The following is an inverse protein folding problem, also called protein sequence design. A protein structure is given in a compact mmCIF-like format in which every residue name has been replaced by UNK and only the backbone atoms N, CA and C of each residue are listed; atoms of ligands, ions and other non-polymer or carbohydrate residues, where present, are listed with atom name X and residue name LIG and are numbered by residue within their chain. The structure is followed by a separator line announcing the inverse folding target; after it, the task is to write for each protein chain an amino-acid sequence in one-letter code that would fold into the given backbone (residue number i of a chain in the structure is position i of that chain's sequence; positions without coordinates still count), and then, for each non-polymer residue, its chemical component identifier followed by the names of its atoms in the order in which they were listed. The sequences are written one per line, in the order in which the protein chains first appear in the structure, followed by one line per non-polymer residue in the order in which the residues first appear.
data_IF_251731328807
#
_entry.id   IF_251731328807
#
_cell.length_a   1.000
_cell.length_b   1.000
_cell.length_c   1.000
_cell.angle_alpha   90.00
_cell.angle_beta   90.00
_cell.angle_gamma   90.00
#
_symmetry.space_group_name_H-M   'P 1'
#
loop_
_entity.id
_entity.type
_entity.pdbx_description
1 polymer ?
#
# COMPACT_ATOMS: atom_id res chain seq x y z
N UNK A 1 -82.77 38.22 10.87
CA UNK A 1 -80.86 37.50 11.81
C UNK A 1 -80.74 37.18 10.24
N UNK A 2 -79.31 37.27 9.70
CA UNK A 2 -78.36 36.58 8.28
C UNK A 2 -78.03 35.44 8.28
N UNK A 3 -78.43 34.96 7.10
CA UNK A 3 -78.06 33.73 6.33
C UNK A 3 -75.95 33.30 7.11
N UNK A 4 -75.79 31.87 6.89
CA UNK A 4 -75.14 31.52 5.78
C UNK A 4 -74.28 29.77 6.18
N UNK A 5 -74.75 29.75 5.26
CA UNK A 5 -74.10 27.99 5.41
C UNK A 5 -72.78 28.60 4.30
N UNK A 6 -71.19 28.06 4.68
CA UNK A 6 -70.77 27.02 3.82
C UNK A 6 -69.61 26.24 4.57
N UNK A 7 -69.62 25.37 3.50
CA UNK A 7 -68.38 24.63 2.49
C UNK A 7 -67.29 23.66 3.51
N UNK A 8 -67.30 22.42 3.22
CA UNK A 8 -66.63 20.94 3.15
C UNK A 8 -65.05 21.58 3.30
N UNK A 9 -64.06 21.61 3.53
CA UNK A 9 -62.67 20.89 3.30
C UNK A 9 -62.08 19.67 2.94
N UNK A 10 -62.15 19.65 1.45
CA UNK A 10 -61.37 17.81 1.44
C UNK A 10 -59.89 17.88 1.52
N UNK A 11 -59.44 17.53 2.63
CA UNK A 11 -58.11 17.03 3.09
C UNK A 11 -57.31 16.64 1.79
N UNK A 12 -56.58 16.75 0.84
CA UNK A 12 -56.06 15.81 0.17
C UNK A 12 -54.53 15.21 0.37
N UNK A 13 -54.39 14.11 0.64
CA UNK A 13 -53.33 13.43 1.51
C UNK A 13 -52.15 13.36 0.26
N UNK A 14 -51.06 14.01 0.23
CA UNK A 14 -50.28 13.80 -0.38
C UNK A 14 -49.06 12.60 -0.23
N UNK A 15 -49.45 11.76 -0.81
CA UNK A 15 -48.22 10.79 -0.94
C UNK A 15 -46.90 10.95 -1.30
N UNK A 16 -46.17 11.37 -0.42
CA UNK A 16 -44.72 11.57 -1.23
C UNK A 16 -43.47 10.25 -0.98
N UNK A 17 -43.98 9.64 -2.46
CA UNK A 17 -42.81 8.36 -2.91
C UNK A 17 -41.51 8.97 -2.83
N UNK A 18 -40.82 8.94 -1.68
CA UNK A 18 -39.02 9.21 -1.80
C UNK A 18 -38.19 7.78 -2.32
N UNK A 19 -37.88 8.61 -3.80
CA UNK A 19 -37.18 7.61 -4.28
C UNK A 19 -35.75 7.85 -3.85
N UNK A 20 -35.45 6.73 -2.58
CA UNK A 20 -34.22 6.54 -1.99
C UNK A 20 -33.14 6.30 -2.71
N UNK A 21 -32.59 7.01 -3.53
CA UNK A 21 -31.43 6.42 -4.02
C UNK A 21 -29.97 5.65 -3.22
N UNK A 22 -30.47 4.46 -3.73
CA UNK A 22 -29.18 3.50 -3.22
C UNK A 22 -27.84 3.73 -4.01
N UNK A 23 -27.33 4.84 -3.65
CA UNK A 23 -25.90 5.15 -3.59
C UNK A 23 -25.43 3.60 -3.94
N UNK A 24 -25.15 2.45 -5.19
CA UNK A 24 -24.36 1.41 -5.62
C UNK A 24 -22.88 2.19 -5.23
N UNK A 25 -22.01 1.65 -4.00
CA UNK A 25 -20.75 1.84 -3.93
C UNK A 25 -20.40 1.23 -4.64
N UNK A 26 -20.17 1.03 -5.79
CA UNK A 26 -19.40 0.79 -6.65
C UNK A 26 -17.74 1.22 -6.34
N UNK A 27 -16.80 0.39 -5.93
CA UNK A 27 -16.11 0.64 -4.98
C UNK A 27 -14.78 1.93 -6.26
N UNK A 28 -15.05 3.17 -6.10
CA UNK A 28 -13.99 3.87 -7.09
C UNK A 28 -12.56 3.02 -7.79
N UNK A 29 -12.58 3.46 -8.97
CA UNK A 29 -11.67 2.94 -9.70
C UNK A 29 -10.13 3.53 -9.60
N UNK A 30 -9.38 2.74 -9.66
CA UNK A 30 -8.20 3.29 -8.96
C UNK A 30 -7.23 3.36 -10.07
N UNK A 31 -6.32 4.84 -10.10
CA UNK A 31 -5.53 4.92 -10.43
C UNK A 31 -4.01 5.30 -10.13
N UNK A 32 -2.97 5.54 -10.61
CA UNK A 32 -1.93 5.73 -10.58
C UNK A 32 -0.78 6.74 -10.99
N UNK A 33 -0.45 7.18 -10.56
CA UNK A 33 0.58 8.88 -11.07
C UNK A 33 1.55 9.06 -10.00
N UNK A 34 2.75 9.64 -10.39
CA UNK A 34 3.88 10.12 -9.99
C UNK A 34 3.88 11.40 -9.93
N UNK A 35 4.20 11.81 -8.80
CA UNK A 35 4.25 13.29 -8.31
C UNK A 35 5.28 13.83 -7.38
N UNK A 36 6.04 14.91 -7.51
CA UNK A 36 7.02 15.37 -7.04
C UNK A 36 6.32 15.99 -5.91
N UNK A 37 7.19 15.27 -4.99
CA UNK A 37 6.41 15.45 -3.01
C UNK A 37 6.96 15.10 -2.73
N UNK A 38 7.58 16.02 -1.13
CA UNK A 38 8.18 16.02 -0.35
C UNK A 38 7.89 14.35 0.46
N UNK A 39 8.83 13.35 1.15
CA UNK A 39 8.50 12.34 2.14
C UNK A 39 8.20 13.23 3.36
N UNK A 40 7.08 12.41 4.15
CA UNK A 40 6.11 12.86 5.23
C UNK A 40 7.30 13.11 6.23
N UNK A 41 6.36 14.21 6.94
CA UNK A 41 7.57 14.89 7.90
C UNK A 41 7.20 13.90 9.40
N UNK A 42 5.96 13.37 9.68
CA UNK A 42 6.26 12.24 10.66
C UNK A 42 7.62 11.24 10.62
N UNK A 43 8.60 10.99 9.45
CA UNK A 43 9.34 10.56 9.42
C UNK A 43 10.50 10.64 10.68
N UNK A 44 11.52 10.12 10.96
CA UNK A 44 12.96 9.74 11.19
C UNK A 44 13.44 11.02 10.58
N UNK A 45 14.62 12.09 10.77
CA UNK A 45 15.25 12.81 10.04
C UNK A 45 16.00 11.98 9.66
N UNK A 46 16.46 10.89 9.49
CA UNK A 46 17.45 10.18 9.21
C UNK A 46 17.02 8.80 8.09
N UNK A 47 16.00 8.69 8.42
CA UNK A 47 15.05 7.74 7.22
C UNK A 47 14.29 8.57 5.98
N UNK A 48 13.64 9.89 6.62
CA UNK A 48 13.16 11.01 5.23
C UNK A 48 14.60 11.27 4.51
N UNK A 49 15.70 11.61 4.84
CA UNK A 49 16.84 12.03 4.05
C UNK A 49 17.19 10.88 3.35
N UNK A 50 16.69 9.12 3.10
CA UNK A 50 17.09 8.81 2.17
C UNK A 50 15.79 8.71 1.00
N UNK A 51 14.80 9.11 1.39
CA UNK A 51 13.92 9.35 0.29
C UNK A 51 14.33 10.13 -0.94
N UNK A 52 13.39 9.78 -2.04
CA UNK A 52 13.80 10.52 -3.51
C UNK A 52 12.64 11.79 -2.92
N UNK A 53 12.50 12.43 -3.47
CA UNK A 53 11.52 13.87 -3.20
C UNK A 53 10.51 13.62 -4.23
N UNK A 54 10.09 12.30 -4.46
CA UNK A 54 8.52 12.10 -5.24
C UNK A 54 8.27 10.82 -5.10
N UNK A 55 6.45 11.03 -4.95
CA UNK A 55 5.42 10.15 -4.89
C UNK A 55 5.11 8.99 -5.40
N UNK A 56 4.44 7.88 -6.32
CA UNK A 56 3.84 6.96 -6.49
C UNK A 56 2.80 7.13 -5.71
N UNK A 57 1.17 7.58 -6.29
CA UNK A 57 0.70 7.73 -5.83
C UNK A 57 -0.88 7.24 -6.54
N UNK A 58 -1.41 5.87 -5.56
CA UNK A 58 -2.48 5.75 -6.01
C UNK A 58 -3.52 6.69 -5.68
N UNK A 59 -4.57 6.86 -6.59
CA UNK A 59 -5.85 7.12 -5.76
C UNK A 59 -7.12 6.46 -6.33
N UNK A 60 -8.00 7.33 -5.30
CA UNK A 60 -9.67 6.00 -5.31
C UNK A 60 -10.31 7.63 -5.94
N UNK A 61 -10.91 8.01 -6.76
CA UNK A 61 -11.17 8.87 -7.24
C UNK A 61 -9.80 10.26 -7.44
N UNK A 62 -10.15 11.78 -6.86
CA UNK A 62 -9.13 12.14 -6.48
C UNK A 62 -8.43 12.09 -5.63
N UNK A 63 -8.94 11.30 -4.30
CA UNK A 63 -8.41 11.18 -3.08
C UNK A 63 -7.05 9.75 -3.16
N UNK A 64 -5.72 10.70 -2.98
CA UNK A 64 -4.64 9.31 -2.26
C UNK A 64 -4.81 8.45 -1.43
N UNK A 65 -5.24 7.30 -1.78
CA UNK A 65 -4.94 5.61 -0.51
C UNK A 65 -3.77 5.32 0.01
N UNK A 66 -3.03 5.25 -1.55
CA UNK A 66 -1.81 4.92 -1.02
C UNK A 66 -0.73 5.46 -1.60
N UNK A 67 0.40 6.33 -0.96
CA UNK A 67 1.85 7.15 -1.31
C UNK A 67 2.97 6.07 -1.45
N UNK A 68 3.69 6.16 -2.02
CA UNK A 68 4.83 5.43 -1.79
C UNK A 68 5.98 6.41 -2.16
N UNK A 69 7.38 6.46 -1.05
CA UNK A 69 8.63 7.18 -1.57
C UNK A 69 9.05 6.03 -1.35
N UNK A 70 10.39 6.05 -2.86
CA UNK A 70 11.22 5.06 -2.37
C UNK A 70 12.75 5.57 -1.87
N UNK A 71 13.23 5.26 -1.38
CA UNK A 71 14.92 5.19 -1.55
C UNK A 71 15.32 5.53 -2.61
N UNK A 72 16.19 7.28 -2.82
CA UNK A 72 17.00 7.28 -3.82
C UNK A 72 17.41 6.19 -4.28
N UNK A 73 18.42 5.88 -3.35
CA UNK A 73 19.00 4.22 -4.17
C UNK A 73 18.96 2.80 -2.64
N UNK A 74 18.51 1.98 -3.08
CA UNK A 74 18.46 0.86 -2.13
C UNK A 74 19.29 0.15 -2.38
N UNK A 75 20.44 -0.19 -1.66
CA UNK A 75 21.58 -0.92 -1.35
C UNK A 75 21.50 -2.68 -1.29
N UNK A 76 22.35 -2.79 -2.59
CA UNK A 76 21.87 -4.34 -3.09
C UNK A 76 23.12 -5.01 -3.53
N UNK A 77 23.86 -6.44 -2.78
CA UNK A 77 24.28 -7.21 -2.29
C UNK A 77 25.29 -7.44 -4.03
N UNK A 78 24.52 -8.15 -4.65
CA UNK A 78 25.03 -8.75 -5.83
C UNK A 78 24.50 -7.44 -7.32
N UNK A 79 24.94 -6.98 -8.19
CA UNK A 79 23.83 -6.58 -9.20
C UNK A 79 22.82 -7.55 -10.08
N UNK A 80 21.63 -7.46 -9.83
CA UNK A 80 20.46 -7.92 -10.36
C UNK A 80 21.17 -7.87 -12.25
N UNK A 81 20.58 -9.55 -12.68
CA UNK A 81 20.56 -9.68 -13.80
C UNK A 81 20.39 -9.10 -15.02
N UNK A 82 18.90 -8.49 -14.29
CA UNK A 82 18.14 -7.28 -15.18
C UNK A 82 17.29 -6.60 -13.72
N UNK A 83 16.25 -5.28 -14.52
CA UNK A 83 15.37 -4.66 -13.83
C UNK A 83 14.42 -5.47 -12.87
N UNK A 84 14.18 -6.67 -14.12
CA UNK A 84 12.92 -7.75 -13.68
C UNK A 84 13.05 -8.91 -12.30
N UNK A 85 14.10 -9.19 -12.33
CA UNK A 85 15.22 -9.88 -11.48
C UNK A 85 15.86 -9.21 -9.76
N UNK A 86 15.81 -7.38 -10.03
CA UNK A 86 15.86 -6.80 -8.65
C UNK A 86 15.86 -7.62 -7.41
N UNK A 87 14.50 -7.78 -7.38
CA UNK A 87 13.76 -7.86 -6.02
C UNK A 87 14.52 -9.07 -5.13
N UNK A 88 15.08 -10.04 -5.96
CA UNK A 88 15.93 -11.10 -5.57
C UNK A 88 17.32 -10.68 -4.70
N UNK A 89 17.79 -9.51 -5.39
CA UNK A 89 18.66 -8.79 -4.81
C UNK A 89 19.07 -8.20 -3.45
N UNK A 90 17.37 -7.93 -3.53
CA UNK A 90 17.58 -7.08 -2.09
C UNK A 90 17.80 -7.75 -0.70
N UNK A 91 18.43 -7.25 -0.19
CA UNK A 91 18.74 -7.38 1.49
C UNK A 91 17.83 -7.57 2.42
N UNK A 92 17.16 -8.79 2.99
CA UNK A 92 16.38 -8.65 4.36
C UNK A 92 16.53 -8.27 5.13
N UNK A 93 15.82 -7.57 6.03
CA UNK A 93 15.21 -6.21 6.56
C UNK A 93 15.73 -5.10 6.31
N UNK A 94 16.31 -4.74 4.86
CA UNK A 94 16.69 -2.90 4.23
C UNK A 94 15.45 -2.74 4.39
N UNK A 95 15.71 -1.15 4.77
CA UNK A 95 15.03 -0.32 4.07
C UNK A 95 14.90 0.47 2.54
N UNK A 96 13.28 0.18 1.79
CA UNK A 96 13.29 0.38 0.68
C UNK A 96 12.93 1.65 0.37
N UNK A 97 11.87 2.17 1.24
CA UNK A 97 10.81 3.06 1.26
C UNK A 97 9.92 3.66 1.95
N UNK A 98 9.10 4.23 2.03
CA UNK A 98 7.77 4.47 3.09
C UNK A 98 6.79 4.31 1.76
N UNK A 99 5.41 4.22 2.95
CA UNK A 99 3.96 4.53 2.37
C UNK A 99 3.41 4.90 3.44
N UNK A 100 2.64 6.19 2.36
CA UNK A 100 1.73 6.90 3.33
C UNK A 100 0.05 5.80 3.25
N UNK A 101 -0.65 5.31 4.07
CA UNK A 101 -1.95 5.26 4.21
C UNK A 101 -3.23 6.19 4.29
N UNK A 102 -4.21 6.39 3.39
CA UNK A 102 -5.53 7.00 3.77
C UNK A 102 -5.91 6.48 3.45
N UNK A 103 -7.53 6.53 4.01
CA UNK A 103 -8.84 6.24 3.79
C UNK A 103 -9.15 4.61 4.64
N UNK A 104 -10.33 4.23 4.96
CA UNK A 104 -10.86 3.31 5.71
C UNK A 104 -11.18 2.02 4.98
N UNK A 105 -10.74 0.48 5.15
CA UNK A 105 -10.93 -0.67 5.22
C UNK A 105 -10.29 -1.40 4.02
N UNK A 106 -8.65 -0.63 4.51
CA UNK A 106 -7.15 -1.46 3.64
C UNK A 106 -7.21 -2.55 4.20
N UNK A 107 -6.44 -3.85 3.56
CA UNK A 107 -6.44 -5.22 4.06
C UNK A 107 -4.77 -5.69 3.70
N UNK A 108 -3.99 -5.81 4.78
CA UNK A 108 -2.56 -6.89 4.27
C UNK A 108 -2.57 -8.03 3.37
N UNK A 109 -1.75 -8.37 2.95
CA UNK A 109 -1.91 -9.51 2.10
C UNK A 109 -2.35 -10.67 2.81
N UNK A 110 -2.07 -10.26 4.31
CA UNK A 110 -2.47 -11.99 5.23
C UNK A 110 -3.87 -11.47 6.09
N UNK A 111 -4.70 -10.69 4.94
CA UNK A 111 -6.29 -10.19 5.36
C UNK A 111 -6.31 -9.44 6.49
N UNK A 112 -5.30 -9.02 6.78
CA UNK A 112 -5.33 -7.85 8.25
C UNK A 112 -5.89 -6.73 8.25
N UNK A 113 -6.21 -5.52 9.25
CA UNK A 113 -6.21 -4.64 9.30
C UNK A 113 -5.18 -3.97 9.14
N UNK A 114 -5.31 -3.06 7.77
CA UNK A 114 -3.88 -1.87 7.33
C UNK A 114 -4.66 -0.69 8.42
N UNK A 115 -4.29 -0.48 9.53
CA UNK A 115 -5.05 1.27 9.92
C UNK A 115 -3.93 2.22 8.55
N UNK A 116 -4.73 3.30 9.25
CA UNK A 116 -4.42 4.93 8.39
C UNK A 116 -2.89 4.88 9.25
N UNK A 117 -2.03 5.44 8.53
CA UNK A 117 -0.53 6.12 8.99
C UNK A 117 0.51 5.76 7.75
N UNK A 118 1.85 6.19 8.13
CA UNK A 118 3.34 6.24 7.71
C UNK A 118 3.83 5.30 8.38
N UNK A 119 4.32 4.27 7.16
CA UNK A 119 4.75 3.09 7.59
C UNK A 119 6.22 3.28 6.63
N UNK A 120 7.30 2.77 7.26
CA UNK A 120 8.51 2.41 6.56
C UNK A 120 8.50 0.52 5.70
N UNK A 121 9.10 0.45 4.61
CA UNK A 121 9.16 -0.25 4.20
C UNK A 121 9.90 -0.93 4.01
N UNK A 122 10.64 -2.30 4.93
CA UNK A 122 11.20 -2.65 4.99
C UNK A 122 10.75 -4.38 4.10
N UNK A 123 12.47 -4.67 3.35
CA UNK A 123 12.17 -6.16 2.51
C UNK A 123 12.41 -7.12 3.45
N UNK A 124 11.10 -8.13 3.07
CA UNK A 124 11.60 -9.14 3.52
C UNK A 124 11.23 -10.85 2.75
N UNK A 125 11.80 -11.65 2.79
CA UNK A 125 11.24 -13.43 2.25
C UNK A 125 10.14 -13.84 2.82
N UNK A 126 9.54 -14.16 2.43
CA UNK A 126 8.59 -15.31 3.04
C UNK A 126 9.89 -16.43 3.55
N UNK A 127 9.15 -16.88 5.35
CA UNK A 127 9.43 -17.59 5.48
C UNK A 127 9.49 -19.05 4.65
N UNK A 128 10.48 -20.24 4.78
CA UNK A 128 10.82 -21.01 4.22
C UNK A 128 10.13 -22.55 5.39
N UNK A 129 9.34 -22.41 5.86
CA UNK A 129 7.93 -23.17 6.66
C UNK A 129 7.23 -23.86 6.66
N UNK A 130 6.09 -24.81 6.86
CA UNK A 130 5.29 -25.11 6.58
C UNK A 130 4.04 -24.47 6.66
N UNK A 131 3.87 -23.26 7.62
CA UNK A 131 2.75 -22.17 7.03
C UNK A 131 2.80 -21.44 6.63
N UNK A 132 3.74 -21.07 5.70
CA UNK A 132 4.10 -19.81 4.75
C UNK A 132 4.42 -20.60 3.87
N UNK A 133 4.70 -21.71 3.26
CA UNK A 133 5.39 -22.65 1.71
C UNK A 133 3.20 -22.17 1.11
N UNK A 134 3.57 -21.96 -0.25
CA UNK A 134 2.12 -22.02 -1.04
C UNK A 134 1.33 -21.01 -0.62
N UNK A 135 1.11 -20.06 0.37
CA UNK A 135 0.54 -18.96 0.55
C UNK A 135 0.68 -17.66 -0.64
N UNK A 136 1.58 -17.87 -0.99
CA UNK A 136 1.79 -16.44 -1.91
C UNK A 136 2.43 -17.03 -3.22
N UNK A 137 2.38 -16.40 -4.41
CA UNK A 137 3.32 -16.31 -5.66
C UNK A 137 4.73 -16.26 -5.90
N UNK A 138 4.79 -15.65 -4.58
CA UNK A 138 6.81 -14.98 -4.87
C UNK A 138 6.55 -14.86 -3.27
N UNK A 139 8.44 -15.09 -3.45
CA UNK A 139 8.51 -15.00 -1.89
C UNK A 139 8.85 -13.72 -0.93
N UNK A 140 8.37 -12.56 -2.18
CA UNK A 140 9.07 -11.54 -1.97
C UNK A 140 7.92 -10.58 -1.35
N UNK A 141 8.37 -9.57 -0.42
CA UNK A 141 7.11 -8.61 0.62
C UNK A 141 8.21 -7.37 1.21
N UNK A 142 6.98 -6.53 1.41
CA UNK A 142 7.37 -5.26 2.56
C UNK A 142 6.64 -5.93 3.73
N UNK A 143 7.45 -5.61 4.96
CA UNK A 143 6.94 -5.30 6.32
C UNK A 143 6.66 -3.92 6.37
N UNK A 144 5.65 -3.38 6.75
CA UNK A 144 5.23 -2.44 7.31
C UNK A 144 5.46 -1.73 9.20
N UNK A 145 6.00 -0.90 9.01
CA UNK A 145 6.29 -0.10 10.48
C UNK A 145 5.86 0.80 10.47
N UNK A 146 5.14 1.21 11.86
CA UNK A 146 4.45 2.53 12.11
C UNK A 146 5.88 3.84 12.24
N UNK A 147 6.15 4.24 11.27
CA UNK A 147 7.17 5.62 11.51
C UNK A 147 7.79 5.80 12.75
N UNK A 148 6.71 6.02 13.77
CA UNK A 148 6.85 6.01 14.99
C UNK A 148 7.65 5.10 15.90
N UNK A 149 7.82 3.93 15.04
CA UNK A 149 8.49 2.72 15.81
C UNK A 149 10.03 2.86 15.30
N UNK A 150 9.99 2.67 13.97
CA UNK A 150 10.85 2.64 12.84
C UNK A 150 11.58 3.94 12.73
N UNK A 151 12.40 3.82 13.50
CA UNK A 151 13.28 6.10 13.38
C UNK A 151 14.44 6.04 12.44
N UNK A 152 15.14 4.96 12.21
CA UNK A 152 16.83 4.77 12.12
C UNK A 152 16.71 3.70 10.61
N UNK A 153 17.46 4.15 9.53
CA UNK A 153 17.33 3.14 8.86
C UNK A 153 18.24 2.12 9.04
N UNK A 154 19.17 1.45 10.17
CA UNK A 154 19.50 0.70 10.44
C UNK A 154 18.99 0.08 11.88
N UNK A 155 17.65 0.51 12.25
CA UNK A 155 16.62 0.09 13.27
C UNK A 155 16.83 -1.86 13.60
N UNK A 156 17.20 -2.65 12.35
CA UNK A 156 16.93 -3.55 12.09
C UNK A 156 17.89 -4.38 11.75
N UNK A 157 18.32 -5.44 12.47
CA UNK A 157 19.60 -6.77 11.72
C UNK A 157 19.07 -8.19 11.35
N UNK A 158 17.50 -8.36 11.80
CA UNK A 158 17.08 -9.79 12.27
C UNK A 158 15.89 -9.41 12.42
N UNK A 159 14.93 -10.57 11.47
CA UNK A 159 13.95 -10.97 10.53
C UNK A 159 12.61 -10.95 11.83
N UNK A 160 13.42 -11.53 13.24
CA UNK A 160 11.89 -11.24 14.05
C UNK A 160 11.66 -9.85 15.24
N UNK A 161 13.21 -9.43 15.32
CA UNK A 161 12.84 -7.95 15.57
C UNK A 161 11.78 -6.85 15.04
N UNK A 162 12.41 -7.04 13.74
CA UNK A 162 11.36 -6.09 12.64
C UNK A 162 9.59 -7.14 12.57
N UNK A 163 9.83 -8.27 12.26
CA UNK A 163 8.57 -8.58 12.79
C UNK A 163 7.75 -8.27 13.76
N UNK A 164 8.23 -8.42 14.71
CA UNK A 164 7.62 -7.92 16.29
C UNK A 164 7.35 -6.19 16.44
N UNK A 165 8.03 -5.36 15.87
CA UNK A 165 8.25 -4.20 15.90
C UNK A 165 6.66 -3.63 14.70
N UNK A 166 6.76 -4.64 13.63
CA UNK A 166 5.72 -3.98 12.63
C UNK A 166 4.49 -4.62 13.73
N UNK A 167 4.26 -5.74 13.79
CA UNK A 167 3.13 -6.52 14.63
C UNK A 167 2.55 -5.58 16.09
N UNK A 168 3.52 -4.52 16.90
CA UNK A 168 3.49 -4.29 17.96
C UNK A 168 1.90 -4.06 18.03
N UNK A 169 1.35 -3.03 17.01
CA UNK A 169 -0.23 -2.58 17.13
C UNK A 169 -1.12 -3.48 16.48
N UNK A 170 -0.98 -4.27 16.34
CA UNK A 170 -1.86 -5.05 15.36
C UNK A 170 -2.48 -6.50 15.92
N UNK A 171 -3.59 -6.92 15.86
CA UNK A 171 -4.53 -7.95 16.62
C UNK A 171 -3.35 -9.32 16.05
N UNK A 172 -3.05 -10.17 17.23
CA UNK A 172 -2.55 -11.85 16.94
C UNK A 172 -0.91 -11.34 16.94
N UNK A 173 -0.32 -10.02 16.79
CA UNK A 173 0.78 -9.79 16.47
C UNK A 173 1.77 -9.98 15.04
N UNK A 174 0.42 -10.01 14.54
CA UNK A 174 0.86 -10.02 12.63
C UNK A 174 1.56 -9.04 12.19
N UNK A 175 2.39 -8.87 11.38
CA UNK A 175 3.57 -8.23 10.69
C UNK A 175 2.32 -7.74 9.82
N UNK A 176 2.01 -6.27 9.79
CA UNK A 176 1.57 -5.49 8.19
C UNK A 176 2.35 -6.06 6.64
N UNK A 177 1.94 -6.67 6.65
CA UNK A 177 2.72 -6.95 5.09
C UNK A 177 1.89 -6.75 3.64
N UNK A 178 2.80 -6.29 2.73
CA UNK A 178 1.71 -6.25 1.19
C UNK A 178 2.83 -7.30 -0.05
N UNK A 179 2.26 -7.97 -0.90
CA UNK A 179 3.21 -9.19 -1.38
C UNK A 179 3.75 -8.07 -2.64
N UNK A 180 4.96 -8.39 -3.18
CA UNK A 180 5.85 -7.83 -4.27
C UNK A 180 5.88 -9.20 -5.32
N UNK A 181 5.78 -8.78 -6.51
CA UNK A 181 5.94 -9.20 -7.75
C UNK A 181 7.19 -9.07 -8.35
N UNK A 182 8.02 -9.80 -8.81
CA UNK A 182 8.64 -9.50 -10.12
C UNK A 182 7.89 -8.74 -11.11
N UNK A 183 8.25 -7.62 -11.64
CA UNK A 183 7.74 -7.23 -12.56
C UNK A 183 7.87 -6.85 -14.28
N UNK A 184 7.75 -7.51 -15.48
CA UNK A 184 8.60 -7.72 -16.58
C UNK A 184 8.44 -6.17 -17.24
N UNK A 185 9.39 -5.71 -18.40
CA UNK A 185 9.28 -4.23 -18.76
C UNK A 185 8.15 -3.64 -19.28
N UNK A 186 8.10 -2.30 -18.91
CA UNK A 186 7.01 -1.90 -18.81
C UNK A 186 6.75 -0.04 -18.49
N UNK A 187 5.83 0.83 -18.30
CA UNK A 187 5.55 1.87 -17.65
C UNK A 187 4.95 1.97 -16.70
N UNK A 188 5.79 2.83 -15.64
CA UNK A 188 5.95 2.74 -14.36
C UNK A 188 5.26 4.31 -13.79
N UNK A 189 4.08 4.58 -12.87
CA UNK A 189 3.40 3.73 -11.91
C UNK A 189 2.70 3.45 -13.32
N UNK A 190 2.03 1.91 -12.93
CA UNK A 190 0.92 1.64 -13.60
C UNK A 190 0.62 0.62 -12.36
N UNK A 191 -1.00 0.48 -12.88
CA UNK A 191 -2.16 -0.07 -11.83
C UNK A 191 -2.57 -1.18 -12.81
N UNK A 192 -2.30 -2.63 -12.10
CA UNK A 192 -2.38 -3.92 -12.70
C UNK A 192 -3.69 -5.09 -12.18
N UNK A 193 -3.91 -6.04 -12.74
CA UNK A 193 -4.48 -6.94 -12.07
C UNK A 193 -4.12 -8.46 -12.25
N UNK A 194 -2.84 -8.47 -11.47
CA UNK A 194 -1.57 -9.77 -11.58
C UNK A 194 -2.99 -11.39 -11.49
N UNK A 195 -3.27 -10.77 -11.24
CA UNK A 195 -4.28 -12.50 -10.67
C UNK A 195 -5.71 -11.88 -10.32
N UNK A 196 -7.10 -12.72 -10.65
CA UNK A 196 -8.50 -12.64 -10.07
C UNK A 196 -8.61 -11.63 -8.96
N UNK A 197 -9.03 -10.84 -9.10
CA UNK A 197 -9.19 -10.10 -7.20
C UNK A 197 -8.53 -9.39 -6.75
N UNK A 198 -7.11 -9.31 -7.64
CA UNK A 198 -5.68 -8.71 -7.34
C UNK A 198 -5.65 -7.35 -7.69
N UNK A 199 -4.92 -6.11 -7.21
CA UNK A 199 -4.50 -5.23 -7.83
C UNK A 199 -3.09 -5.08 -7.25
N UNK A 200 -2.51 -4.69 -8.15
CA UNK A 200 -1.13 -4.18 -8.13
C UNK A 200 -0.64 -2.65 -8.64
N UNK A 201 0.29 -2.14 -7.37
CA UNK A 201 0.84 -1.17 -8.76
C UNK A 201 2.30 -1.48 -9.22
N UNK A 202 2.53 -1.43 -10.33
CA UNK A 202 4.04 -1.31 -10.97
C UNK A 202 4.80 -0.31 -10.62
N UNK A 203 5.65 0.05 -10.05
CA UNK A 203 6.57 0.71 -9.20
C UNK A 203 8.29 0.65 -10.05
N UNK A 204 8.73 1.88 -9.75
CA UNK A 204 10.29 1.92 -10.41
C UNK A 204 11.15 2.01 -8.81
N UNK A 205 12.05 1.89 -8.41
CA UNK A 205 13.03 1.97 -7.75
C UNK A 205 14.38 1.98 -8.19
N UNK A 206 15.32 2.85 -7.47
CA UNK A 206 16.72 2.46 -7.68
C UNK A 206 17.41 1.86 -7.04
N UNK A 207 18.33 0.95 -7.08
CA UNK A 207 18.98 0.08 -6.61
C UNK A 207 20.49 0.30 -7.09
N UNK A 208 21.09 0.24 -5.62
CA UNK A 208 22.75 0.38 -5.89
C UNK A 208 23.69 -1.23 -5.64
N UNK A 209 24.50 -2.00 -6.18
CA UNK A 209 25.24 -3.03 -6.11
C UNK A 209 25.93 -2.02 -5.71
N UNK A 210 27.51 -2.56 -4.69
CA UNK A 210 28.06 -2.39 -3.99
C UNK A 210 29.21 -1.84 -5.36
N UNK A 211 29.47 -2.59 -6.25
CA UNK A 211 30.43 -2.55 -7.28
C UNK A 211 29.86 -2.07 -8.50
N UNK A 212 29.11 -1.54 -8.83
CA UNK A 212 28.27 -1.06 -10.15
C UNK A 212 27.36 0.34 -9.94
N UNK A 213 27.25 0.88 -11.33
CA UNK A 213 26.22 2.55 -11.07
C UNK A 213 25.00 1.94 -10.62
N UNK A 214 24.01 2.84 -10.38
CA UNK A 214 22.91 2.63 -9.78
C UNK A 214 22.14 1.93 -10.99
N UNK A 215 20.92 0.92 -11.34
CA UNK A 215 20.53 0.56 -11.99
C UNK A 215 18.29 0.49 -11.76
N UNK A 216 17.60 0.53 -12.41
CA UNK A 216 16.71 0.32 -11.92
C UNK A 216 15.74 -0.92 -11.38
N UNK A 217 15.11 -1.00 -10.40
CA UNK A 217 14.55 -2.53 -9.46
C UNK A 217 13.22 -1.96 -10.24
N UNK A 218 12.13 -3.20 -11.27
CA UNK A 218 10.64 -2.63 -11.59
C UNK A 218 10.06 -4.30 -10.84
N UNK A 219 9.14 -3.97 -9.78
CA UNK A 219 8.05 -4.72 -9.65
C UNK A 219 6.70 -4.15 -8.83
N UNK A 220 5.81 -4.91 -8.79
CA UNK A 220 4.90 -4.91 -8.48
C UNK A 220 4.52 -4.71 -6.60
N UNK A 221 3.69 -3.72 -6.09
CA UNK A 221 3.42 -4.35 -4.98
C UNK A 221 1.66 -4.08 -4.92
N UNK A 222 1.32 -5.69 -4.11
CA UNK A 222 0.16 -6.02 -4.45
C UNK A 222 -0.73 -5.15 -3.51
N UNK A 223 -1.97 -4.22 -3.60
CA UNK A 223 -2.45 -3.26 -2.47
C UNK A 223 -3.75 -3.54 -2.10
N UNK A 224 -4.35 -3.95 -3.12
CA UNK A 224 -5.48 -5.51 -2.31
C UNK A 224 -5.41 -6.40 -3.38
N UNK A 225 -5.81 -7.67 -2.52
CA UNK A 225 -5.99 -9.23 -2.44
C UNK A 225 -5.25 -9.74 -1.40
N UNK A 226 -5.04 -10.62 -1.07
CA UNK A 226 -4.85 -11.19 0.14
C UNK A 226 -4.22 -12.96 -0.58
N UNK A 227 -2.93 -13.31 0.33
CA UNK A 227 -2.36 -14.84 0.06
C UNK A 227 -3.99 -16.04 -0.01
N UNK A 228 -3.04 -17.30 -0.54
CA UNK A 228 -3.70 -18.45 -0.33
C UNK A 228 -3.67 -18.79 1.17
N UNK A 229 -4.89 -19.40 1.34
CA UNK A 229 -4.88 -20.23 2.76
C UNK A 229 -4.62 -21.62 2.75
#
# INVERSE_FOLDING_TARGET
MNRMLPTSRSLLLATFTGLAAVANSAGAELTATLAAKEPPAALGASVRALLAPQAVRVLAGDSAVFEFWFCSEVPVGAKPASPAQALASFKPVGLIGVVSVTGKQHRTYRDTELPEGVYTMRFALQPEDGDHLGTADFPFFVVLIPAKVDTKPDAFTAYPAMVKASGRDTPGGHPLILSLRPAAEGESPKLLEPTAGHKSVRVKATVKPADSAPMPALFEIVIKGKGKT
#
